data_IF_645545142751
#
_entry.id   IF_645545142751
#
_cell.length_a   1.000
_cell.length_b   1.000
_cell.length_c   1.000
_cell.angle_alpha   90.00
_cell.angle_beta   90.00
_cell.angle_gamma   90.00
#
_symmetry.space_group_name_H-M   'P 1'
#
loop_
_entity.id
_entity.type
_entity.pdbx_description
1 polymer ?
#
# COMPACT_ATOMS: atom_id res chain seq x y z
N UNK A 1 -11.55 16.47 -0.63
CA UNK A 1 -11.65 14.92 -0.32
C UNK A 1 -10.38 15.07 -0.74
N UNK A 2 -9.18 14.79 0.58
CA UNK A 2 -7.90 14.15 0.87
C UNK A 2 -7.94 12.47 -0.31
N UNK A 3 -7.60 12.10 -1.06
CA UNK A 3 -7.35 10.83 -1.08
C UNK A 3 -6.60 9.81 -0.17
N UNK A 4 -7.58 9.12 0.93
CA UNK A 4 -7.26 8.14 1.67
C UNK A 4 -5.65 7.59 0.74
N UNK A 5 -4.91 7.17 1.92
CA UNK A 5 -3.56 6.00 1.17
C UNK A 5 -3.43 4.82 1.93
N UNK A 6 -3.07 3.56 1.20
CA UNK A 6 -2.67 2.41 1.76
C UNK A 6 -1.30 1.85 1.71
N UNK A 7 -0.89 1.53 2.47
CA UNK A 7 -0.03 0.75 2.34
C UNK A 7 -0.17 -0.87 1.95
N UNK A 8 0.18 -1.51 1.20
CA UNK A 8 -0.06 -2.61 0.76
C UNK A 8 1.72 -3.27 1.36
N UNK A 9 2.24 -4.38 2.27
CA UNK A 9 2.87 -5.08 2.57
C UNK A 9 2.48 -6.61 2.35
N UNK A 10 3.30 -7.11 1.31
CA UNK A 10 2.94 -8.62 0.64
C UNK A 10 4.40 -8.96 0.09
N UNK A 11 4.21 -10.46 0.07
CA UNK A 11 6.07 -11.16 -0.45
C UNK A 11 5.99 -11.08 -2.00
N UNK A 12 4.67 -11.58 -1.70
CA UNK A 12 4.19 -12.18 -3.34
C UNK A 12 3.62 -10.97 -4.30
N UNK A 13 4.10 -10.70 -5.31
CA UNK A 13 4.13 -9.57 -6.52
C UNK A 13 3.06 -9.64 -7.44
N UNK A 14 2.16 -10.60 -7.39
CA UNK A 14 1.47 -11.41 -8.39
C UNK A 14 -0.23 -10.40 -7.51
N UNK A 15 0.06 -10.64 -5.31
CA UNK A 15 -1.38 -10.87 -4.72
C UNK A 15 -1.01 -8.90 -5.03
N UNK A 16 -0.01 -8.14 -4.65
CA UNK A 16 -0.11 -6.60 -4.64
C UNK A 16 -0.20 -6.20 -5.78
N UNK A 17 -0.46 -6.43 -7.07
CA UNK A 17 -0.41 -5.85 -8.09
C UNK A 17 -2.11 -5.93 -8.25
N UNK A 18 -2.59 -7.26 -7.76
CA UNK A 18 -4.32 -7.52 -8.00
C UNK A 18 -5.13 -6.76 -7.04
N UNK A 19 -4.23 -6.85 -5.75
CA UNK A 19 -4.82 -5.73 -4.47
C UNK A 19 -4.76 -4.33 -4.60
N UNK A 20 -3.44 -3.70 -5.24
CA UNK A 20 -3.69 -2.46 -5.96
C UNK A 20 -4.37 -1.70 -6.56
N UNK A 21 -4.49 -2.66 -8.02
CA UNK A 21 -5.43 -2.57 -8.82
C UNK A 21 -6.79 -2.03 -8.63
N UNK A 22 -7.05 -2.93 -7.58
CA UNK A 22 -8.49 -2.83 -6.95
C UNK A 22 -8.67 -1.36 -5.89
N UNK A 23 -7.46 -1.42 -5.35
CA UNK A 23 -7.99 0.02 -4.26
C UNK A 23 -7.87 1.41 -4.96
N UNK A 24 -7.05 1.19 -6.33
CA UNK A 24 -6.64 2.00 -7.14
C UNK A 24 -8.07 2.62 -8.22
N UNK A 25 -8.38 1.63 -8.55
CA UNK A 25 -9.98 1.87 -9.37
C UNK A 25 -11.17 2.47 -8.24
N UNK A 26 -11.00 2.17 -7.03
CA UNK A 26 -12.00 2.46 -6.33
C UNK A 26 -11.29 4.07 -5.47
N UNK A 27 -10.47 4.48 -5.99
CA UNK A 27 -9.97 5.98 -5.40
C UNK A 27 -8.75 5.97 -5.05
N UNK A 28 -8.04 4.67 -4.31
CA UNK A 28 -7.50 5.24 -3.33
C UNK A 28 -5.67 5.65 -3.92
N UNK A 29 -5.15 6.38 -2.70
CA UNK A 29 -3.59 5.68 -3.38
C UNK A 29 -2.80 4.63 -2.65
N UNK A 30 -2.15 4.42 -3.35
CA UNK A 30 -1.64 3.16 -3.24
C UNK A 30 -0.45 3.11 -3.20
N UNK A 31 0.84 2.95 -2.33
CA UNK A 31 1.69 2.43 -2.08
C UNK A 31 2.36 0.86 -1.56
N UNK A 32 3.54 0.51 -2.25
CA UNK A 32 3.53 -1.28 -2.15
C UNK A 32 5.00 -1.19 -1.44
N UNK A 33 4.74 -2.42 -0.29
CA UNK A 33 6.08 -3.06 -0.05
C UNK A 33 6.10 -4.39 0.00
N UNK A 34 7.58 -4.85 -0.62
CA UNK A 34 7.51 -6.26 -0.53
C UNK A 34 8.04 -6.93 1.05
N UNK A 35 8.57 -6.48 1.54
CA UNK A 35 9.36 -6.60 2.86
C UNK A 35 8.59 -5.93 4.07
N UNK A 36 8.95 -6.41 5.38
CA UNK A 36 8.27 -5.53 6.68
C UNK A 36 9.57 -4.01 6.27
N UNK A 37 10.45 -4.08 6.20
CA UNK A 37 11.60 -3.15 6.33
C UNK A 37 11.35 -1.91 5.04
N UNK A 38 10.76 -2.22 3.84
CA UNK A 38 10.63 -1.59 3.23
C UNK A 38 8.98 -0.69 4.14
N UNK A 39 8.25 -1.92 4.16
CA UNK A 39 7.04 -1.37 4.37
C UNK A 39 7.02 -0.08 6.14
N UNK A 40 8.16 -0.52 6.46
CA UNK A 40 8.63 0.36 7.50
C UNK A 40 8.82 1.64 7.09
N UNK A 41 9.88 2.02 6.45
CA UNK A 41 10.68 2.91 5.50
C UNK A 41 8.75 3.77 5.03
N UNK A 42 7.83 3.15 4.39
CA UNK A 42 7.33 3.92 3.83
C UNK A 42 6.24 4.47 4.59
N UNK A 43 6.31 3.93 5.77
CA UNK A 43 5.02 4.40 6.74
C UNK A 43 5.53 5.95 7.49
N UNK A 44 6.76 5.54 7.53
CA UNK A 44 7.42 7.12 8.28
C UNK A 44 7.41 7.97 6.94
N UNK A 45 7.58 7.98 5.86
CA UNK A 45 7.65 8.93 4.56
C UNK A 45 5.87 8.92 4.14
N UNK A 46 5.50 8.50 3.82
CA UNK A 46 4.08 8.18 3.54
C UNK A 46 2.65 8.33 4.40
N UNK A 47 2.47 8.30 5.90
CA UNK A 47 1.93 8.35 6.25
C UNK A 47 0.51 7.55 6.16
N UNK A 48 0.73 6.11 5.81
CA UNK A 48 -0.85 5.91 5.39
C UNK A 48 -1.75 5.65 6.30
N UNK A 49 -3.13 5.97 5.88
CA UNK A 49 -4.06 5.75 6.56
C UNK A 49 -4.75 4.38 7.13
N UNK A 50 -4.18 3.17 6.12
CA UNK A 50 -4.40 2.21 6.36
C UNK A 50 -3.44 1.02 5.79
N UNK A 51 -2.88 0.08 6.86
CA UNK A 51 -1.70 -0.56 6.50
C UNK A 51 -2.12 -2.07 6.00
N UNK A 52 -2.20 -2.82 5.41
CA UNK A 52 -2.49 -4.29 4.65
C UNK A 52 -1.16 -5.03 4.98
N UNK A 53 -1.03 -6.04 5.69
CA UNK A 53 0.32 -6.91 5.98
C UNK A 53 -0.22 -8.20 5.49
#
# INVERSE_FOLDING_TARGET
MTKERVLIIEDELNIIELVAYNLEKEGWLVSKAQTGEEGLEKIEEEHPDIILL
#
